data_IF_564557946939
#
_entry.id   IF_564557946939
#
_cell.length_a   1.000
_cell.length_b   1.000
_cell.length_c   1.000
_cell.angle_alpha   90.00
_cell.angle_beta   90.00
_cell.angle_gamma   90.00
#
_symmetry.space_group_name_H-M   'P 1'
#
loop_
_entity.id
_entity.type
_entity.pdbx_description
1 polymer ?
#
# COMPACT_ATOMS: atom_id res chain seq x y z
N UNK A 1 3.85 -4.67 29.28
CA UNK A 1 3.93 -4.73 27.45
C UNK A 1 2.93 -4.17 27.24
N UNK A 2 2.98 -2.65 26.96
CA UNK A 2 1.84 -1.89 26.20
C UNK A 2 1.77 -2.96 24.95
N UNK A 3 0.63 -3.33 24.48
CA UNK A 3 -0.16 -3.18 23.05
C UNK A 3 0.33 -2.24 22.09
N UNK A 4 0.37 -2.77 20.92
CA UNK A 4 0.33 -1.61 19.93
C UNK A 4 0.13 -2.28 19.13
N UNK A 5 -1.17 -1.33 17.59
CA UNK A 5 -1.09 -2.51 16.45
C UNK A 5 -0.15 -1.92 15.42
N UNK A 6 0.12 -2.80 14.15
CA UNK A 6 1.57 -2.10 13.04
C UNK A 6 0.78 -0.89 12.75
N UNK A 7 1.32 -0.07 12.42
CA UNK A 7 0.89 1.18 11.68
C UNK A 7 1.87 1.04 9.83
N UNK A 8 0.19 1.00 9.29
CA UNK A 8 0.91 0.85 7.76
C UNK A 8 -0.28 1.63 6.91
N UNK A 9 0.88 1.84 5.84
CA UNK A 9 0.46 3.15 4.42
C UNK A 9 0.66 2.00 3.41
N UNK A 10 -0.50 2.42 2.91
CA UNK A 10 -0.07 1.70 1.13
C UNK A 10 -0.72 2.28 -0.09
N UNK A 11 -0.57 2.37 -0.96
CA UNK A 11 -1.10 3.51 -2.11
C UNK A 11 -1.51 2.16 -3.29
N UNK A 12 -2.76 2.81 -3.44
CA UNK A 12 -3.74 2.19 -4.48
C UNK A 12 -3.60 2.79 -5.92
N UNK A 13 -2.85 2.71 -6.92
CA UNK A 13 -2.33 3.35 -8.27
C UNK A 13 -3.27 2.83 -9.84
N UNK A 14 -3.84 3.40 -10.43
CA UNK A 14 -4.20 2.90 -11.48
C UNK A 14 -3.50 3.70 -12.62
N UNK A 15 -3.80 3.00 -13.29
CA UNK A 15 -3.16 3.36 -14.74
C UNK A 15 -3.86 2.71 -16.06
N UNK A 16 -4.80 2.94 -17.38
CA UNK A 16 -5.48 2.40 -18.38
C UNK A 16 -6.17 1.13 -17.74
N UNK A 17 -6.85 0.73 -16.70
CA UNK A 17 -7.40 0.32 -16.50
C UNK A 17 -6.90 -0.80 -15.60
N UNK A 18 -5.73 -0.84 -15.23
CA UNK A 18 -4.96 -1.60 -14.26
C UNK A 18 -4.20 -0.82 -12.92
N UNK A 19 -4.01 -2.40 -12.25
CA UNK A 19 -3.62 -1.62 -10.68
C UNK A 19 -2.05 -2.10 -10.33
N UNK A 20 -1.42 -0.87 -9.52
CA UNK A 20 0.07 -1.55 -9.48
C UNK A 20 -0.06 -2.11 -8.20
N UNK A 21 0.29 -3.04 -8.66
CA UNK A 21 0.40 -4.44 -7.11
C UNK A 21 2.01 -4.71 -7.39
N UNK A 22 2.68 -4.95 -5.90
CA UNK A 22 3.99 -5.92 -5.90
C UNK A 22 3.49 -7.57 -5.73
N UNK A 23 4.76 -8.18 -6.18
CA UNK A 23 4.97 -9.44 -6.05
C UNK A 23 6.22 -9.46 -5.17
N UNK A 24 5.70 -10.10 -4.23
CA UNK A 24 7.32 -10.36 -2.29
C UNK A 24 6.99 -11.71 -2.50
N UNK A 25 8.57 -11.96 -2.21
CA UNK A 25 8.88 -13.57 -1.16
C UNK A 25 8.41 -12.96 0.46
N UNK A 26 8.09 -13.94 0.69
CA UNK A 26 7.42 -13.66 2.38
C UNK A 26 7.83 -15.47 3.07
N UNK A 27 7.55 -15.43 4.34
CA UNK A 27 8.09 -16.56 4.86
C UNK A 27 6.69 -17.60 5.05
N UNK A 28 5.56 -17.17 3.97
CA UNK A 28 4.39 -18.01 3.35
C UNK A 28 4.33 -18.47 2.00
N UNK A 29 5.66 -18.18 1.39
CA UNK A 29 5.49 -17.98 -0.16
C UNK A 29 5.30 -16.56 -0.61
N UNK A 30 5.29 -16.62 -2.13
CA UNK A 30 4.89 -15.59 -2.64
C UNK A 30 3.89 -14.77 -2.75
N UNK A 31 3.46 -13.69 -2.02
CA UNK A 31 2.18 -12.91 -2.43
C UNK A 31 2.19 -11.67 -2.90
N UNK A 32 0.91 -11.34 -3.40
CA UNK A 32 0.84 -9.97 -4.04
C UNK A 32 0.01 -8.98 -3.08
N UNK A 33 0.56 -7.71 -3.15
CA UNK A 33 0.34 -6.73 -2.21
C UNK A 33 0.12 -5.53 -3.07
N UNK A 34 -0.54 -4.12 -2.69
CA UNK A 34 -0.36 -2.94 -2.77
C UNK A 34 1.02 -2.67 -2.44
N UNK A 35 2.06 -1.20 -3.31
CA UNK A 35 2.86 -0.99 -2.41
C UNK A 35 2.42 -0.45 -0.74
N UNK A 36 3.36 -1.39 -0.09
CA UNK A 36 2.58 -1.08 1.45
C UNK A 36 3.91 -1.05 2.06
N UNK A 37 3.73 -0.50 3.90
CA UNK A 37 4.83 -1.22 4.42
C UNK A 37 5.17 -0.39 5.83
N UNK A 38 5.56 -0.20 6.76
CA UNK A 38 5.29 0.63 8.25
C UNK A 38 5.98 1.83 7.97
N UNK A 39 4.95 2.56 9.04
CA UNK A 39 5.32 4.03 9.11
C UNK A 39 6.61 3.69 10.06
N UNK A 40 7.42 4.35 9.91
CA UNK A 40 8.74 4.52 10.66
C UNK A 40 8.88 5.83 11.70
N UNK A 41 9.67 5.63 12.55
CA UNK A 41 9.82 6.70 13.98
C UNK A 41 9.74 8.25 13.33
N UNK A 42 9.50 8.92 13.79
CA UNK A 42 9.74 10.40 13.09
C UNK A 42 8.96 10.60 11.59
N UNK A 43 8.13 9.91 11.39
CA UNK A 43 7.87 9.58 9.38
C UNK A 43 6.86 9.92 9.57
N UNK A 44 5.94 11.15 8.72
CA UNK A 44 4.53 11.63 8.11
C UNK A 44 4.33 10.00 7.43
N UNK A 45 2.72 10.32 7.58
CA UNK A 45 2.29 9.13 6.77
C UNK A 45 2.39 9.22 5.45
N UNK A 46 2.34 10.35 4.96
CA UNK A 46 2.22 11.12 3.42
C UNK A 46 3.92 10.90 3.21
N UNK A 47 4.76 10.70 3.91
CA UNK A 47 6.21 10.68 4.05
C UNK A 47 6.29 8.90 3.85
N UNK A 48 5.86 8.26 4.54
CA UNK A 48 5.65 6.78 5.07
C UNK A 48 5.48 6.05 3.50
N UNK A 49 4.10 6.63 2.62
CA UNK A 49 3.33 5.69 1.88
C UNK A 49 4.08 6.64 0.68
N UNK A 50 4.96 7.81 -0.04
CA UNK A 50 5.79 8.13 -0.53
C UNK A 50 7.14 7.07 -1.09
N UNK A 51 7.88 7.02 0.77
CA UNK A 51 8.75 5.90 0.43
C UNK A 51 8.49 4.90 -0.08
N UNK A 52 7.40 4.23 0.60
CA UNK A 52 7.37 2.34 0.30
C UNK A 52 6.47 2.40 -1.16
N UNK A 53 5.96 3.38 -1.62
CA UNK A 53 6.27 3.38 -2.76
C UNK A 53 6.90 3.46 -4.18
N UNK A 54 8.17 4.23 -3.58
CA UNK A 54 9.55 4.53 -4.25
C UNK A 54 10.28 3.38 -3.95
N UNK A 55 10.49 2.61 -2.92
CA UNK A 55 11.10 1.34 -2.43
C UNK A 55 10.63 0.45 -3.53
N UNK A 56 9.07 0.23 -3.14
CA UNK A 56 9.12 -1.25 -3.46
C UNK A 56 8.70 -1.21 -5.35
N UNK A 57 8.39 0.09 -5.80
CA UNK A 57 8.02 0.00 -7.41
C UNK A 57 8.91 0.79 -8.22
N UNK A 58 9.86 1.79 -7.59
CA UNK A 58 10.62 2.78 -8.47
C UNK A 58 9.77 3.50 -9.12
N UNK A 59 8.63 3.63 -8.75
CA UNK A 59 7.15 5.10 -8.69
C UNK A 59 7.68 6.34 -7.64
N UNK A 60 7.69 7.25 -8.36
CA UNK A 60 7.55 8.38 -7.33
C UNK A 60 5.95 8.84 -7.31
N UNK A 61 5.35 9.06 -6.17
CA UNK A 61 4.29 8.98 -5.57
C UNK A 61 4.20 10.41 -5.55
N UNK A 62 2.56 10.84 -5.83
CA UNK A 62 2.23 12.49 -5.14
C UNK A 62 0.84 12.09 -4.84
N UNK A 63 1.06 11.98 -3.61
CA UNK A 63 -0.23 11.06 -3.00
C UNK A 63 -1.65 12.45 -2.95
N UNK A 64 -3.05 12.10 -3.24
CA UNK A 64 -3.70 13.06 -3.72
C UNK A 64 -5.05 13.00 -2.58
N UNK A 65 -4.90 12.09 -2.12
CA UNK A 65 -6.42 11.69 -1.31
C UNK A 65 -6.27 10.00 -0.92
N UNK A 66 -7.05 10.24 0.44
CA UNK A 66 -7.42 9.02 1.11
C UNK A 66 -7.95 8.66 1.08
N UNK A 67 -8.24 6.94 0.63
CA UNK A 67 -9.28 5.90 0.46
C UNK A 67 -9.49 5.47 1.38
N UNK A 68 -9.02 5.80 2.67
CA UNK A 68 -9.72 4.80 3.96
C UNK A 68 -8.92 4.79 4.70
N UNK A 69 -8.95 4.09 6.22
CA UNK A 69 -8.39 3.68 6.79
C UNK A 69 -8.88 2.57 7.76
N UNK A 70 -7.83 1.24 7.60
CA UNK A 70 -8.32 -0.20 7.82
C UNK A 70 -7.50 -0.56 9.14
N UNK A 71 -8.75 -1.01 10.36
CA UNK A 71 -8.12 -2.01 11.24
C UNK A 71 -8.39 -3.13 10.65
N UNK A 72 -7.50 -3.97 10.34
CA UNK A 72 -7.58 -5.42 10.29
C UNK A 72 -6.52 -6.23 11.66
N UNK A 73 -7.29 -7.39 11.67
CA UNK A 73 -6.92 -8.36 12.16
C UNK A 73 -6.77 -9.36 11.94
N UNK A 74 -5.45 -10.19 11.83
CA UNK A 74 -5.05 -11.60 11.19
C UNK A 74 -5.15 -12.52 12.36
N UNK A 75 -6.13 -12.94 12.47
CA UNK A 75 -6.40 -13.62 13.98
C UNK A 75 -5.27 -15.33 13.76
N UNK A 76 -5.27 -15.73 12.80
CA UNK A 76 -3.70 -16.49 12.68
C UNK A 76 -2.31 -16.64 13.14
N UNK A 77 -2.43 -15.22 12.89
CA UNK A 77 -1.20 -14.74 13.22
C UNK A 77 -0.93 -13.72 14.69
N UNK A 78 -2.02 -13.48 14.92
CA UNK A 78 -2.17 -12.78 16.17
C UNK A 78 -2.14 -11.41 16.03
N UNK A 79 -1.71 -10.52 14.90
CA UNK A 79 -0.97 -9.44 14.66
C UNK A 79 -2.39 -8.77 13.97
N UNK A 80 -2.93 -6.95 14.65
CA UNK A 80 -3.41 -6.02 14.20
C UNK A 80 -2.48 -5.27 13.30
N UNK A 81 -3.30 -4.52 12.09
CA UNK A 81 -2.95 -3.85 11.02
C UNK A 81 -3.92 -2.95 11.45
N UNK A 82 -3.07 -0.97 11.74
CA UNK A 82 -3.55 0.35 11.27
C UNK A 82 -3.16 0.38 9.88
N UNK A 83 -4.49 0.54 8.85
CA UNK A 83 -3.34 0.88 7.31
C UNK A 83 -4.53 1.77 6.73
N UNK A 84 -3.34 2.86 6.36
CA UNK A 84 -3.76 4.09 5.81
C UNK A 84 -3.78 4.10 4.23
N UNK A 85 -4.55 4.07 3.32
CA UNK A 85 -4.19 3.60 2.19
C UNK A 85 -4.98 5.02 1.13
N UNK A 86 -4.11 5.15 0.21
CA UNK A 86 -3.55 7.12 -0.20
C UNK A 86 -4.19 6.37 -1.32
N UNK A 87 -4.49 7.18 -2.42
CA UNK A 87 -4.46 7.72 -4.07
C UNK A 87 -3.92 8.89 -4.11
N UNK A 88 -3.41 8.83 -5.59
CA UNK A 88 -2.56 9.83 -6.20
C UNK A 88 -2.01 9.69 -7.68
N UNK A 89 -1.35 10.23 -7.79
CA UNK A 89 -0.77 10.32 -9.07
C UNK A 89 0.78 9.60 -9.45
N UNK A 90 1.52 9.20 -9.86
CA UNK A 90 3.00 9.09 -9.77
C UNK A 90 3.40 9.55 -11.23
N UNK A 91 4.56 10.58 -10.78
CA UNK A 91 5.02 11.46 -12.07
C UNK A 91 6.42 11.19 -12.65
N UNK A 92 7.21 10.27 -11.80
CA UNK A 92 8.51 9.60 -12.42
C UNK A 92 8.34 7.89 -12.07
N UNK A 93 9.72 7.19 -13.30
CA UNK A 93 9.59 6.22 -12.83
C UNK A 93 11.12 5.84 -13.26
N UNK A 94 11.66 5.27 -12.12
CA UNK A 94 13.46 4.92 -11.91
C UNK A 94 13.78 3.42 -12.84
N UNK A 95 13.59 3.01 -13.66
CA UNK A 95 13.47 1.58 -14.17
C UNK A 95 15.06 1.11 -13.50
N UNK A 96 16.22 1.72 -13.09
CA UNK A 96 17.40 1.22 -12.73
C UNK A 96 17.75 1.10 -11.44
N UNK A 97 16.47 1.91 -10.01
CA UNK A 97 16.61 1.49 -8.96
C UNK A 97 15.99 0.01 -8.73
N UNK A 98 17.11 -0.30 -7.62
CA UNK A 98 16.52 -1.55 -7.19
C UNK A 98 16.07 -1.73 -6.45
N UNK A 99 14.82 -2.67 -6.46
CA UNK A 99 14.01 -2.69 -5.34
C UNK A 99 14.15 -3.15 -3.50
N UNK A 100 13.10 -3.06 -3.00
CA UNK A 100 13.89 -3.57 -1.54
C UNK A 100 13.72 -5.21 -1.64
N UNK A 101 14.41 -5.61 -0.79
CA UNK A 101 14.71 -7.00 -0.43
C UNK A 101 13.54 -7.55 -0.38
N UNK A 102 13.29 -9.11 -1.07
CA UNK A 102 12.10 -9.53 -0.96
C UNK A 102 10.77 -8.86 -2.03
N UNK A 103 11.20 -7.81 -2.38
CA UNK A 103 10.58 -7.59 -3.72
C UNK A 103 10.68 -8.31 -5.13
N UNK A 104 10.39 -9.03 -5.66
CA UNK A 104 10.29 -9.41 -6.90
C UNK A 104 10.15 -8.88 -8.09
N UNK A 105 8.68 -8.18 -8.00
CA UNK A 105 8.72 -7.14 -9.64
C UNK A 105 7.41 -6.25 -8.41
N UNK A 106 7.35 -5.43 -9.84
CA UNK A 106 5.67 -4.68 -9.57
C UNK A 106 5.10 -4.26 -11.03
N UNK A 107 3.90 -4.90 -10.78
CA UNK A 107 3.13 -4.89 -11.42
C UNK A 107 1.91 -4.34 -12.09
N UNK A 108 1.27 -4.21 -13.33
CA UNK A 108 0.02 -3.59 -13.20
C UNK A 108 -0.54 -4.67 -13.70
N UNK A 109 -1.86 -4.60 -13.33
CA UNK A 109 -2.85 -5.70 -13.13
C UNK A 109 -4.17 -5.28 -13.53
N UNK A 110 -4.62 -6.09 -14.94
CA UNK A 110 -6.35 -5.99 -14.42
C UNK A 110 -6.93 -6.18 -13.17
N UNK A 111 -8.30 -5.77 -12.68
CA UNK A 111 -8.91 -6.46 -11.42
C UNK A 111 -9.04 -8.21 -12.13
N UNK A 112 -9.58 -8.63 -13.13
CA UNK A 112 -9.57 -9.93 -13.35
C UNK A 112 -8.49 -10.76 -13.07
N UNK A 113 -7.04 -10.29 -13.52
CA UNK A 113 -6.02 -10.93 -13.21
C UNK A 113 -5.90 -10.69 -11.45
N UNK A 114 -6.22 -10.02 -11.12
CA UNK A 114 -5.65 -9.61 -9.89
C UNK A 114 -6.66 -10.83 -8.78
N UNK A 115 -8.29 -11.08 -9.42
CA UNK A 115 -8.96 -11.80 -8.52
C UNK A 115 -9.06 -13.09 -8.77
N UNK A 116 -7.84 -13.31 -10.05
CA UNK A 116 -7.35 -14.85 -10.21
C UNK A 116 -6.12 -15.25 -8.96
N UNK A 117 -5.63 -13.94 -8.62
CA UNK A 117 -4.47 -14.13 -7.72
C UNK A 117 -5.01 -13.93 -6.38
N UNK A 118 -6.34 -14.02 -5.93
CA UNK A 118 -6.81 -13.73 -4.64
C UNK A 118 -6.10 -14.78 -3.84
N UNK A 119 -5.98 -16.07 -4.02
CA UNK A 119 -5.30 -17.23 -3.24
C UNK A 119 -4.37 -16.45 -2.71
N UNK A 120 -3.14 -15.39 -3.42
CA UNK A 120 -2.11 -15.01 -3.36
C UNK A 120 -1.82 -13.71 -2.67
N UNK A 121 -3.52 -13.33 -2.39
CA UNK A 121 -3.42 -11.67 -1.33
C UNK A 121 -2.37 -11.77 -0.06
N UNK A 122 -1.54 -10.78 -0.13
CA UNK A 122 -0.75 -10.91 0.87
C UNK A 122 -2.06 -10.45 2.63
N UNK A 123 -3.38 -9.83 2.72
CA UNK A 123 -4.21 -9.57 2.93
C UNK A 123 -5.60 -9.69 2.37
N UNK A 124 -6.60 -9.74 2.74
CA UNK A 124 -7.75 -9.33 2.23
C UNK A 124 -7.74 -7.41 2.11
N UNK A 125 -6.81 -6.80 2.52
CA UNK A 125 -7.46 -5.58 2.49
C UNK A 125 -6.71 -5.44 1.12
N UNK A 126 -5.93 -5.96 0.01
CA UNK A 126 -5.49 -6.18 -1.06
C UNK A 126 -6.79 -5.54 -2.00
N UNK A 127 -7.72 -6.38 -1.94
CA UNK A 127 -9.05 -6.25 -2.53
C UNK A 127 -9.96 -5.08 -2.30
N UNK A 128 -9.71 -5.19 -0.88
CA UNK A 128 -10.87 -4.14 -0.50
C UNK A 128 -10.32 -3.33 -0.84
N UNK A 129 -9.14 -2.49 -0.85
CA UNK A 129 -8.90 -0.85 -0.92
C UNK A 129 -8.82 -0.91 -2.42
N UNK A 130 -9.07 -1.76 -3.39
CA UNK A 130 -9.49 -1.82 -4.92
C UNK A 130 -11.14 -1.64 -4.88
N UNK A 131 -11.71 -2.59 -4.29
CA UNK A 131 -13.20 -2.00 -3.95
C UNK A 131 -13.21 -0.85 -3.56
N UNK A 132 -12.90 -0.32 -2.78
CA UNK A 132 -13.36 1.25 -2.28
C UNK A 132 -12.79 2.27 -3.03
N UNK A 133 -11.70 2.37 -3.82
CA UNK A 133 -10.98 2.75 -4.84
C UNK A 133 -12.31 3.08 -5.78
N UNK A 134 -12.38 1.47 -5.99
CA UNK A 134 -13.73 1.79 -7.29
C UNK A 134 -14.94 2.47 -7.13
N UNK A 135 -14.95 2.39 -5.61
CA UNK A 135 -15.92 2.83 -5.66
C UNK A 135 -16.12 4.77 -4.96
N UNK A 136 -14.97 5.09 -5.55
CA UNK A 136 -15.28 6.41 -5.88
C UNK A 136 -14.55 6.98 -4.14
N UNK A 137 -14.03 6.38 -3.40
CA UNK A 137 -14.06 6.72 -2.08
C UNK A 137 -12.73 7.50 -2.23
N UNK A 138 -12.69 9.03 -1.97
CA UNK A 138 -11.61 9.88 -1.82
C UNK A 138 -11.74 10.96 -0.57
N UNK A 139 -11.17 10.76 0.39
CA UNK A 139 -11.42 11.71 1.46
C UNK A 139 -9.76 12.19 1.75
N UNK A 140 -10.54 14.21 1.74
CA UNK A 140 -8.78 15.10 1.74
C UNK A 140 -8.11 14.70 2.61
N UNK A 141 -6.62 14.78 2.05
CA UNK A 141 -5.70 14.40 3.03
C UNK A 141 -5.49 15.12 4.29
N UNK A 142 -6.12 16.61 4.23
CA UNK A 142 -6.64 17.69 5.40
C UNK A 142 -6.76 16.57 6.77
N UNK A 143 -7.93 15.12 6.51
CA UNK A 143 -8.03 14.36 7.74
C UNK A 143 -6.94 14.28 8.62
N UNK A 144 -5.55 14.09 7.79
CA UNK A 144 -4.44 14.10 8.47
C UNK A 144 -3.05 15.08 9.30
N UNK A 145 -3.14 15.16 10.27
CA UNK A 145 -2.41 16.16 10.99
C UNK A 145 -1.32 15.36 11.14
N UNK A 146 -0.26 16.41 10.32
CA UNK A 146 1.36 15.71 11.20
C UNK A 146 1.45 17.20 12.33
N UNK A 147 1.65 16.51 13.24
CA UNK A 147 1.67 17.24 14.46
C UNK A 147 3.54 16.70 15.81
N UNK A 148 4.66 17.37 15.05
CA UNK A 148 4.73 18.78 15.22
C UNK A 148 4.70 18.53 13.52
N UNK A 149 4.41 19.95 12.61
CA UNK A 149 4.60 19.86 11.23
C UNK A 149 5.96 19.77 10.75
N UNK A 150 5.90 19.51 9.66
CA UNK A 150 7.12 18.67 8.49
C UNK A 150 8.04 20.02 8.29
#
# INVERSE_FOLDING_TARGET
MVWKPNVTVASVLERDGRFLLVEEETEYGICYNQPAGHLECRESLLAAVIRETLEETAYTLNPQYLIGVYNYRNEARDVSYLRFAFGGEISAHDPLRQLDEGILAAHWLTLDEIMRLQGQHRSPLVLRCIEDWLAGRRFPLELLTQFPAE
#
